data_IF_920400806395
#
_entry.id   IF_920400806395
#
_cell.length_a   1.000
_cell.length_b   1.000
_cell.length_c   1.000
_cell.angle_alpha   90.00
_cell.angle_beta   90.00
_cell.angle_gamma   90.00
#
_symmetry.space_group_name_H-M   'P 1'
#
loop_
_entity.id
_entity.type
_entity.pdbx_description
1 polymer ?
#
# COMPACT_ATOMS: atom_id res chain seq x y z
N UNK A 1 -45.26 -10.18 14.47
CA UNK A 1 -44.86 -9.45 13.35
C UNK A 1 -43.29 -9.55 13.61
N UNK A 2 -42.96 -10.60 12.50
CA UNK A 2 -41.50 -10.64 11.82
C UNK A 2 -40.72 -9.16 11.61
N UNK A 3 -40.21 -8.94 12.41
CA UNK A 3 -38.85 -7.72 11.69
C UNK A 3 -37.95 -7.96 10.75
N UNK A 4 -38.04 -7.99 9.74
CA UNK A 4 -36.91 -8.27 8.16
C UNK A 4 -36.52 -7.25 8.58
N UNK A 5 -34.89 -7.23 9.31
CA UNK A 5 -33.51 -6.55 9.34
C UNK A 5 -33.10 -6.74 7.89
N UNK A 6 -32.74 -5.78 7.04
CA UNK A 6 -32.20 -5.86 6.21
C UNK A 6 -30.36 -6.89 6.31
N UNK A 7 -30.11 -7.51 5.16
CA UNK A 7 -28.85 -8.27 5.50
C UNK A 7 -27.03 -7.26 5.77
N UNK A 8 -27.59 -7.08 7.20
CA UNK A 8 -26.42 -6.12 7.26
C UNK A 8 -24.78 -6.96 6.58
N UNK A 9 -24.24 -6.08 5.96
CA UNK A 9 -23.01 -6.67 5.80
C UNK A 9 -22.29 -7.22 6.85
N UNK A 10 -21.95 -7.57 7.28
CA UNK A 10 -21.41 -8.44 8.43
C UNK A 10 -19.57 -8.04 8.33
N UNK A 11 -19.71 -6.96 9.10
CA UNK A 11 -18.29 -6.42 9.05
C UNK A 11 -16.94 -7.78 9.33
N UNK A 12 -17.33 -9.22 9.67
CA UNK A 12 -16.77 -10.05 9.93
C UNK A 12 -16.68 -11.03 9.03
N UNK A 13 -17.51 -10.96 7.49
CA UNK A 13 -17.87 -11.79 6.44
C UNK A 13 -16.58 -12.00 5.74
N UNK A 14 -15.16 -12.90 5.65
CA UNK A 14 -14.31 -13.00 4.82
C UNK A 14 -14.37 -13.29 3.50
N UNK A 15 -14.82 -11.86 3.00
CA UNK A 15 -15.15 -12.10 1.33
C UNK A 15 -13.56 -12.24 1.11
N UNK A 16 -13.89 -13.17 -0.44
CA UNK A 16 -12.53 -13.65 -0.68
C UNK A 16 -12.00 -12.35 -0.85
N UNK A 17 -11.94 -11.12 -0.77
CA UNK A 17 -11.78 -9.60 -1.57
C UNK A 17 -11.37 -8.89 -0.46
N UNK A 18 -11.22 -9.63 0.95
CA UNK A 18 -10.43 -8.86 1.80
C UNK A 18 -9.15 -8.97 2.24
N UNK A 19 -7.94 -8.34 2.11
CA UNK A 19 -6.71 -8.52 2.37
C UNK A 19 -6.45 -8.27 3.69
N UNK A 20 -7.43 -7.89 4.58
CA UNK A 20 -6.77 -7.89 6.10
C UNK A 20 -7.72 -8.96 6.74
N UNK A 21 -8.60 -9.87 6.41
CA UNK A 21 -8.76 -10.96 6.77
C UNK A 21 -8.40 -12.02 7.62
N UNK A 22 -6.98 -12.14 7.40
CA UNK A 22 -5.48 -12.29 7.79
C UNK A 22 -5.05 -12.23 8.96
N UNK A 23 -4.97 -10.41 9.35
CA UNK A 23 -4.11 -9.68 10.54
C UNK A 23 -5.10 -10.02 11.72
N UNK A 24 -4.30 -9.66 12.51
CA UNK A 24 -4.56 -9.79 13.57
C UNK A 24 -5.78 -8.16 14.08
N UNK A 25 -7.11 -8.69 14.84
CA UNK A 25 -7.94 -7.19 14.69
C UNK A 25 -7.50 -6.07 14.83
N UNK A 26 -8.40 -5.09 14.33
CA UNK A 26 -7.66 -4.03 14.77
C UNK A 26 -7.25 -3.52 16.13
N UNK A 27 -8.43 -3.81 16.84
CA UNK A 27 -8.14 -3.82 18.67
C UNK A 27 -6.89 -4.66 18.94
N UNK A 28 -6.71 -5.24 19.00
CA UNK A 28 -5.10 -6.02 19.29
C UNK A 28 -3.92 -4.79 18.62
N UNK A 29 -3.90 -4.78 17.11
CA UNK A 29 -2.94 -3.97 16.63
C UNK A 29 -2.87 -2.75 17.09
N UNK A 30 -3.93 -2.02 17.89
CA UNK A 30 -4.40 -0.54 18.25
C UNK A 30 -3.42 -1.36 19.57
N UNK A 31 -3.72 -2.26 20.45
CA UNK A 31 -2.86 -2.53 21.83
C UNK A 31 -1.24 -2.86 21.86
N UNK A 32 -1.25 -3.34 20.77
CA UNK A 32 0.24 -3.95 20.40
C UNK A 32 1.20 -2.41 19.89
N UNK A 33 0.48 -1.43 19.03
CA UNK A 33 0.67 -0.19 18.74
C UNK A 33 0.82 0.79 20.23
N UNK A 34 -0.04 0.61 21.20
CA UNK A 34 -0.06 1.33 22.31
C UNK A 34 1.10 0.62 23.46
N UNK A 35 1.26 -0.16 23.25
CA UNK A 35 2.41 -0.86 24.12
C UNK A 35 3.76 -0.65 23.82
N UNK A 36 4.17 0.06 22.47
CA UNK A 36 5.35 1.03 21.81
C UNK A 36 4.96 1.93 22.00
N UNK A 37 6.54 2.90 22.72
CA UNK A 37 6.72 3.90 23.06
C UNK A 37 6.02 5.09 21.83
N UNK A 38 6.21 6.37 21.62
CA UNK A 38 5.62 7.79 21.06
C UNK A 38 6.69 7.71 19.95
N UNK A 39 7.12 6.83 19.26
CA UNK A 39 8.32 6.83 18.57
C UNK A 39 7.52 6.14 17.14
N UNK A 40 6.92 6.68 16.35
CA UNK A 40 6.20 6.90 15.05
C UNK A 40 6.48 5.84 13.88
N UNK A 41 7.49 4.79 14.15
CA UNK A 41 7.96 3.71 12.91
C UNK A 41 7.65 2.85 12.93
N UNK A 42 6.59 2.29 14.01
CA UNK A 42 5.61 0.99 14.11
C UNK A 42 4.86 0.56 12.57
N UNK A 43 4.01 1.94 11.85
CA UNK A 43 3.53 1.71 11.00
C UNK A 43 4.28 1.69 9.51
N UNK A 44 5.27 2.28 9.82
CA UNK A 44 6.32 1.60 8.46
C UNK A 44 6.44 0.18 8.65
N UNK A 45 7.23 0.05 9.69
CA UNK A 45 7.42 -1.28 9.87
C UNK A 45 6.37 -2.40 9.86
N UNK A 46 5.33 -2.18 9.95
CA UNK A 46 3.97 -3.17 9.60
C UNK A 46 4.22 -2.92 8.26
N UNK A 47 3.95 -2.11 7.58
CA UNK A 47 3.60 -1.62 6.20
C UNK A 47 4.75 -2.70 5.19
N UNK A 48 5.94 -1.92 5.52
CA UNK A 48 7.40 -3.06 5.19
C UNK A 48 6.90 -4.86 5.36
N UNK A 49 6.83 -5.17 6.33
CA UNK A 49 6.77 -6.65 6.44
C UNK A 49 5.48 -7.02 6.33
N UNK A 50 4.06 -6.31 5.70
CA UNK A 50 3.18 -6.53 5.03
C UNK A 50 3.32 -6.73 3.38
N UNK A 51 3.97 -5.95 2.88
CA UNK A 51 4.29 -5.40 1.72
C UNK A 51 5.31 -5.98 1.11
N UNK A 52 6.23 -6.65 1.85
CA UNK A 52 7.46 -7.24 1.38
C UNK A 52 7.13 -9.10 1.86
N UNK A 53 5.91 -8.97 2.70
CA UNK A 53 5.39 -10.57 2.92
C UNK A 53 6.66 -11.16 3.84
N UNK A 54 7.50 -10.42 4.88
CA UNK A 54 8.62 -10.71 5.31
C UNK A 54 9.41 -11.31 4.43
N UNK A 55 9.77 -11.25 3.40
CA UNK A 55 11.07 -11.91 2.78
C UNK A 55 11.85 -10.58 1.93
N UNK A 56 12.78 -10.88 2.23
CA UNK A 56 14.09 -10.49 1.33
C UNK A 56 13.43 -9.93 -0.31
N UNK A 57 13.55 -8.18 -0.79
CA UNK A 57 13.41 -7.91 -1.82
C UNK A 57 14.94 -8.25 -2.46
N UNK A 58 14.99 -9.06 -3.88
CA UNK A 58 16.44 -8.64 -4.25
C UNK A 58 16.39 -7.53 -4.84
N UNK A 59 17.79 -7.13 -5.01
CA UNK A 59 17.85 -5.97 -5.88
C UNK A 59 17.92 -6.21 -7.12
N UNK A 60 17.58 -5.26 -7.77
CA UNK A 60 16.89 -5.50 -9.45
C UNK A 60 18.33 -5.38 -10.07
N UNK A 61 18.13 -6.35 -11.26
CA UNK A 61 19.08 -6.13 -12.33
C UNK A 61 19.61 -5.03 -12.75
N UNK A 62 20.56 -4.42 -12.50
CA UNK A 62 21.15 -3.12 -13.36
C UNK A 62 21.11 -3.22 -14.83
N UNK A 63 20.84 -4.38 -15.74
CA UNK A 63 20.58 -4.42 -17.21
C UNK A 63 18.65 -4.16 -17.03
N UNK A 64 18.20 -4.35 -16.23
CA UNK A 64 16.42 -4.27 -16.08
C UNK A 64 15.94 -3.19 -15.86
N UNK A 65 17.14 -2.34 -14.96
CA UNK A 65 16.61 -1.19 -14.71
C UNK A 65 16.73 -0.05 -16.04
N UNK A 66 17.69 -0.37 -16.68
CA UNK A 66 18.13 0.44 -17.60
C UNK A 66 17.19 0.38 -18.83
N UNK A 67 16.72 -0.75 -19.21
CA UNK A 67 14.98 -0.72 -19.62
C UNK A 67 13.93 0.04 -19.16
N UNK A 68 13.44 0.04 -17.89
CA UNK A 68 12.68 0.79 -17.84
C UNK A 68 12.71 2.01 -17.53
N UNK A 69 13.87 2.85 -17.82
CA UNK A 69 14.51 4.02 -17.98
C UNK A 69 14.13 4.18 -19.26
N UNK A 70 14.32 3.38 -20.10
CA UNK A 70 14.09 4.25 -21.51
C UNK A 70 12.54 4.27 -21.33
N UNK A 71 12.04 3.39 -21.00
CA UNK A 71 10.19 2.92 -21.00
C UNK A 71 9.62 4.20 -20.70
N UNK A 72 10.40 4.98 -19.05
CA UNK A 72 10.04 5.86 -18.59
C UNK A 72 10.06 7.20 -19.50
N UNK A 73 11.01 7.51 -20.09
CA UNK A 73 11.58 8.44 -20.96
C UNK A 73 10.02 8.80 -22.27
N UNK A 74 9.94 7.50 -22.93
CA UNK A 74 8.68 7.74 -23.45
C UNK A 74 7.62 7.92 -22.69
N UNK A 75 7.64 7.25 -21.59
CA UNK A 75 5.86 7.77 -21.24
C UNK A 75 6.13 9.22 -20.65
N UNK A 76 7.12 9.71 -20.10
CA UNK A 76 7.25 11.09 -19.80
C UNK A 76 6.53 12.21 -20.59
N UNK A 77 7.67 12.08 -22.37
CA UNK A 77 7.18 12.59 -23.63
C UNK A 77 5.35 12.44 -23.70
N UNK A 78 4.60 11.15 -23.93
CA UNK A 78 3.71 10.95 -23.99
C UNK A 78 2.41 11.93 -22.92
N UNK A 79 2.76 11.62 -21.38
CA UNK A 79 1.91 12.46 -20.55
C UNK A 79 2.17 14.24 -21.01
N UNK A 80 3.32 14.02 -21.35
CA UNK A 80 3.56 15.71 -21.42
C UNK A 80 3.07 16.60 -22.68
N UNK A 81 2.99 15.63 -23.63
CA UNK A 81 2.46 15.57 -25.08
C UNK A 81 0.31 15.90 -24.64
N UNK A 82 0.25 15.17 -24.04
CA UNK A 82 -1.68 15.13 -23.54
C UNK A 82 -2.19 15.87 -22.51
N UNK A 83 -0.86 16.29 -21.45
CA UNK A 83 -1.60 17.40 -20.76
C UNK A 83 -1.28 18.49 -20.64
N UNK A 84 -0.13 18.80 -21.48
CA UNK A 84 0.75 20.54 -21.05
C UNK A 84 1.30 20.40 -20.14
N UNK A 85 1.65 19.18 -19.25
CA UNK A 85 2.44 19.56 -18.02
C UNK A 85 3.79 18.76 -18.15
N UNK A 86 4.70 19.39 -17.26
CA UNK A 86 6.07 18.68 -17.53
C UNK A 86 5.90 17.74 -16.33
N UNK A 87 6.61 16.90 -16.20
CA UNK A 87 6.70 15.74 -14.95
C UNK A 87 7.93 15.95 -14.20
N UNK A 88 7.64 16.60 -13.18
CA UNK A 88 8.42 16.77 -11.86
C UNK A 88 8.98 15.99 -11.42
N UNK A 89 10.38 15.09 -11.47
CA UNK A 89 11.06 14.36 -10.81
C UNK A 89 11.93 14.86 -9.63
N UNK A 90 11.73 13.94 -8.39
CA UNK A 90 12.14 13.80 -7.01
C UNK A 90 11.82 14.57 -6.21
N UNK A 91 10.60 15.07 -6.39
CA UNK A 91 9.92 15.47 -5.12
C UNK A 91 9.05 14.52 -4.34
N UNK A 92 9.46 14.15 -2.97
CA UNK A 92 8.69 13.69 -1.97
C UNK A 92 7.52 14.35 -2.34
N UNK A 93 6.30 13.32 -2.00
CA UNK A 93 5.18 13.50 -2.34
C UNK A 93 4.62 14.27 -0.32
N UNK A 94 4.67 15.40 -0.14
CA UNK A 94 4.85 16.01 0.95
C UNK A 94 3.29 15.87 1.30
N UNK A 95 2.38 15.30 1.71
CA UNK A 95 0.54 14.97 2.03
C UNK A 95 0.94 15.96 3.63
#
# INVERSE_FOLDING_TARGET
VSHDDPPGDDPNDPTPSDPFSGLPFPGDLFRAMGAAGPEGDHGRQIAMSLATGNRSEPNVDPMERIEWERLVRVAELQVADRTGLDVVRGHALTI
#
